data_IF_812569573371
#
_entry.id   IF_812569573371
#
_cell.length_a   1.000
_cell.length_b   1.000
_cell.length_c   1.000
_cell.angle_alpha   90.00
_cell.angle_beta   90.00
_cell.angle_gamma   90.00
#
_symmetry.space_group_name_H-M   'P 1'
#
loop_
_entity.id
_entity.type
_entity.pdbx_description
1 polymer ?
#
# COMPACT_ATOMS: atom_id res chain seq x y z
N UNK A 1 -19.71 9.64 15.97
CA UNK A 1 -18.84 8.63 14.92
C UNK A 1 -19.37 7.96 14.01
N UNK A 2 -20.00 8.51 13.04
CA UNK A 2 -20.02 7.28 11.92
C UNK A 2 -19.03 6.50 11.66
N UNK A 3 -18.98 5.50 12.08
CA UNK A 3 -18.41 4.26 11.96
C UNK A 3 -18.40 3.93 9.72
N UNK A 4 -16.90 3.88 9.68
CA UNK A 4 -17.08 3.17 7.96
C UNK A 4 -17.77 1.90 8.42
N UNK A 5 -19.12 1.74 7.32
CA UNK A 5 -20.02 0.29 7.74
C UNK A 5 -19.13 -0.06 6.35
N UNK A 6 -18.59 -1.34 7.29
CA UNK A 6 -17.81 -2.36 6.85
C UNK A 6 -18.69 -3.50 5.90
N UNK A 7 -18.28 -3.50 4.66
CA UNK A 7 -19.55 -4.56 3.93
C UNK A 7 -18.95 -5.84 3.94
N UNK A 8 -19.93 -6.73 3.49
CA UNK A 8 -20.36 -8.59 4.01
C UNK A 8 -19.39 -9.20 3.64
N UNK A 9 -18.82 -8.65 2.64
CA UNK A 9 -16.91 -9.47 2.63
C UNK A 9 -16.13 -9.08 3.06
N UNK A 10 -15.98 -7.72 4.23
CA UNK A 10 -15.02 -7.37 4.63
C UNK A 10 -15.45 -7.69 6.43
N UNK A 11 -16.67 -8.51 6.73
CA UNK A 11 -16.74 -8.85 7.82
C UNK A 11 -16.21 -10.04 8.15
N UNK A 12 -16.03 -10.84 7.36
CA UNK A 12 -15.48 -12.33 7.45
C UNK A 12 -13.40 -12.43 7.17
N UNK A 13 -13.29 -11.18 7.15
CA UNK A 13 -11.36 -11.27 7.88
C UNK A 13 -11.30 -11.12 8.99
N UNK A 14 -9.89 -11.48 9.82
CA UNK A 14 -9.50 -11.50 10.91
C UNK A 14 -10.12 -10.50 11.41
N UNK A 15 -10.40 -10.46 12.78
CA UNK A 15 -10.90 -9.36 13.77
C UNK A 15 -9.63 -8.10 13.68
N UNK A 16 -8.21 -8.76 13.85
CA UNK A 16 -7.20 -7.69 13.35
C UNK A 16 -7.32 -6.71 12.32
N UNK A 17 -7.31 -7.37 11.49
CA UNK A 17 -7.63 -6.07 10.15
C UNK A 17 -8.83 -5.42 10.28
N UNK A 18 -9.60 -6.19 10.31
CA UNK A 18 -11.08 -5.18 11.21
C UNK A 18 -10.65 -3.97 12.20
N UNK A 19 -10.15 -4.30 13.46
CA UNK A 19 -9.59 -3.25 13.89
C UNK A 19 -8.76 -1.75 13.19
N UNK A 20 -7.75 -2.73 12.16
CA UNK A 20 -7.19 -1.71 11.58
C UNK A 20 -8.08 -0.77 10.65
N UNK A 21 -8.90 -1.29 9.87
CA UNK A 21 -10.09 -0.89 8.97
C UNK A 21 -10.97 0.41 9.80
N UNK A 22 -11.44 0.09 11.01
CA UNK A 22 -12.02 1.28 11.67
C UNK A 22 -11.29 2.23 12.79
N UNK A 23 -9.75 1.90 12.56
CA UNK A 23 -8.87 3.03 13.03
C UNK A 23 -8.58 4.10 11.97
N UNK A 24 -8.35 3.45 11.11
CA UNK A 24 -7.78 3.77 9.58
C UNK A 24 -8.78 4.80 8.51
N UNK A 25 -8.47 5.54 7.81
CA UNK A 25 -9.14 5.91 6.08
C UNK A 25 -8.55 5.28 5.23
N UNK A 26 -8.85 4.93 3.92
CA UNK A 26 -8.27 4.30 2.95
C UNK A 26 -7.83 6.31 2.03
N UNK A 27 -6.79 5.91 1.28
CA UNK A 27 -6.55 7.09 0.49
C UNK A 27 -6.26 6.59 -0.87
N UNK A 28 -6.10 7.28 -1.97
CA UNK A 28 -5.50 7.23 -3.25
C UNK A 28 -4.67 8.24 -3.16
N UNK A 29 -3.52 8.42 -4.32
CA UNK A 29 -2.32 9.71 -4.49
C UNK A 29 -2.46 9.51 -6.31
N UNK A 30 -3.22 9.79 -6.73
CA UNK A 30 -2.89 9.36 -8.34
C UNK A 30 -3.09 10.22 -9.14
N UNK A 31 -2.70 10.18 -10.37
CA UNK A 31 -3.13 11.39 -11.64
C UNK A 31 -4.46 11.34 -11.75
N UNK A 32 -5.40 12.67 -11.61
CA UNK A 32 -6.83 12.53 -11.88
C UNK A 32 -7.61 11.63 -13.00
N UNK A 33 -6.87 11.67 -14.10
CA UNK A 33 -7.34 10.58 -15.00
C UNK A 33 -7.13 9.27 -15.14
N UNK A 34 -6.38 8.83 -14.20
CA UNK A 34 -6.95 7.18 -14.37
C UNK A 34 -7.88 6.82 -13.02
N UNK A 35 -8.48 8.00 -12.43
CA UNK A 35 -9.44 7.36 -11.28
C UNK A 35 -10.65 6.53 -12.09
N UNK A 36 -10.62 6.98 -13.53
CA UNK A 36 -12.34 6.00 -13.64
C UNK A 36 -11.73 4.60 -13.69
N UNK A 37 -10.31 3.97 -13.55
CA UNK A 37 -10.42 2.95 -13.71
C UNK A 37 -10.15 2.15 -12.27
N UNK A 38 -10.47 2.99 -10.97
CA UNK A 38 -10.07 2.10 -10.07
C UNK A 38 -11.43 1.98 -9.35
N UNK A 39 -11.45 1.08 -8.91
CA UNK A 39 -12.50 1.02 -7.62
C UNK A 39 -12.16 1.65 -6.43
N UNK A 40 -13.32 2.55 -5.91
CA UNK A 40 -12.87 3.82 -4.99
C UNK A 40 -14.11 3.01 -4.08
N UNK A 41 -15.11 2.36 -3.83
CA UNK A 41 -15.55 1.58 -2.77
C UNK A 41 -15.33 0.32 -2.88
N UNK A 42 -13.85 -0.51 -2.43
CA UNK A 42 -13.61 -2.14 -2.79
C UNK A 42 -14.23 -2.54 -1.40
N UNK A 43 -14.91 -3.48 -1.84
CA UNK A 43 -15.72 -4.47 -1.21
C UNK A 43 -16.87 -3.27 -0.19
N UNK A 44 -17.30 -2.71 -0.64
CA UNK A 44 -18.52 -1.60 0.05
C UNK A 44 -17.48 -0.87 0.92
N UNK A 45 -16.07 -0.78 1.46
CA UNK A 45 -15.32 0.46 1.89
C UNK A 45 -15.13 1.59 0.95
N UNK A 46 -15.90 2.35 1.34
CA UNK A 46 -16.07 3.94 0.30
C UNK A 46 -14.52 4.34 0.62
N UNK A 47 -14.07 4.71 -0.33
CA UNK A 47 -12.48 6.33 -0.21
C UNK A 47 -13.47 7.46 0.02
N UNK A 48 -13.27 8.20 0.64
CA UNK A 48 -13.36 9.50 1.17
C UNK A 48 -13.05 10.53 0.06
N UNK A 49 -13.69 11.47 -0.49
CA UNK A 49 -13.12 12.71 -1.72
C UNK A 49 -12.12 13.02 -1.08
N UNK A 50 -12.20 13.46 0.53
CA UNK A 50 -11.13 14.61 0.73
C UNK A 50 -9.83 13.79 1.24
N UNK A 51 -9.43 12.64 0.73
CA UNK A 51 -8.62 11.62 0.83
C UNK A 51 -7.78 10.88 -0.26
N UNK A 52 -8.78 11.73 -1.75
CA UNK A 52 -8.41 11.35 -3.17
C UNK A 52 -7.94 12.41 -3.47
N UNK A 53 -6.07 12.16 -3.67
CA UNK A 53 -5.19 12.94 -3.86
C UNK A 53 -4.98 13.34 -5.10
N UNK A 54 -4.33 14.28 -6.25
CA UNK A 54 -4.30 14.48 -7.13
C UNK A 54 -2.53 14.79 -7.12
N UNK A 55 -1.77 13.93 -7.96
CA UNK A 55 -0.02 14.32 -7.79
C UNK A 55 0.29 15.73 -8.64
N UNK A 56 -0.87 16.25 -9.30
CA UNK A 56 -0.43 17.52 -9.98
C UNK A 56 -0.59 18.78 -9.21
N UNK A 57 -1.44 18.36 -8.25
CA UNK A 57 -2.31 19.17 -7.07
C UNK A 57 -0.77 19.63 -5.87
N UNK A 58 -0.27 21.31 -6.10
CA UNK A 58 0.85 21.96 -5.52
C UNK A 58 0.13 21.83 -3.96
N UNK A 59 -1.17 22.04 -3.93
CA UNK A 59 -1.40 22.30 -2.09
C UNK A 59 -1.67 21.08 -1.72
N UNK A 60 -1.38 19.78 -1.94
CA UNK A 60 -0.98 18.68 -1.35
C UNK A 60 0.19 18.32 -1.21
N UNK A 61 1.14 19.04 -1.98
CA UNK A 61 2.94 19.09 -1.09
C UNK A 61 3.29 18.24 0.13
N UNK A 62 2.40 19.11 1.35
CA UNK A 62 2.83 18.62 2.69
C UNK A 62 2.45 16.74 2.64
N UNK A 63 1.25 16.29 1.86
CA UNK A 63 0.90 15.13 1.47
C UNK A 63 2.05 14.18 1.37
N UNK A 64 2.74 14.91 0.18
CA UNK A 64 3.90 14.22 -0.24
C UNK A 64 4.89 14.07 0.56
N UNK A 65 5.16 15.48 1.09
CA UNK A 65 6.03 15.14 2.21
C UNK A 65 6.17 13.70 3.24
N UNK A 66 4.68 13.65 3.72
CA UNK A 66 4.51 12.52 4.76
C UNK A 66 4.27 11.59 4.14
N UNK A 67 4.34 11.29 2.89
CA UNK A 67 4.81 9.70 2.32
C UNK A 67 6.32 9.48 2.10
N UNK A 68 6.88 10.71 1.61
CA UNK A 68 8.31 10.47 1.42
C UNK A 68 8.86 10.05 2.88
N UNK A 69 8.23 10.71 4.49
CA UNK A 69 8.82 10.23 5.16
C UNK A 69 8.39 9.28 5.63
N UNK A 70 7.33 8.19 5.32
CA UNK A 70 6.76 6.73 4.95
C UNK A 70 8.03 6.12 4.53
N UNK A 71 8.34 6.52 3.92
CA UNK A 71 8.99 5.62 2.49
C UNK A 71 10.55 5.44 3.25
N UNK A 72 10.91 6.76 3.64
CA UNK A 72 12.42 6.45 4.39
C UNK A 72 12.09 5.55 6.43
N UNK A 73 10.79 5.78 6.64
CA UNK A 73 10.39 4.83 7.81
C UNK A 73 10.89 3.29 6.98
N UNK A 74 10.65 2.90 6.36
CA UNK A 74 10.65 1.80 5.77
C UNK A 74 12.00 1.12 5.22
N UNK A 75 12.56 2.46 3.98
CA UNK A 75 13.62 1.53 3.49
C UNK A 75 14.67 2.59 3.36
N UNK A 76 14.69 3.33 4.55
CA UNK A 76 16.14 4.56 4.61
C UNK A 76 16.70 3.83 5.76
N UNK A 77 16.98 2.41 6.42
CA UNK A 77 17.50 1.70 7.06
C UNK A 77 18.52 0.94 6.39
N UNK A 78 17.67 0.47 5.34
CA UNK A 78 18.74 -0.29 4.28
C UNK A 78 19.09 0.11 2.69
N UNK A 79 18.87 1.84 3.10
CA UNK A 79 19.83 2.79 2.07
C UNK A 79 18.54 2.80 0.33
N UNK A 80 17.40 2.09 0.74
CA UNK A 80 16.53 2.32 -0.28
C UNK A 80 15.67 3.34 -0.40
N UNK A 81 15.24 4.23 0.46
CA UNK A 81 14.70 5.43 0.08
C UNK A 81 14.44 5.64 -1.34
N UNK A 82 13.31 6.02 -2.62
CA UNK A 82 12.94 6.00 -3.45
C UNK A 82 12.97 8.06 -3.52
N UNK A 83 13.68 8.29 -4.81
CA UNK A 83 13.69 9.83 -4.94
C UNK A 83 11.86 10.04 -5.48
N UNK A 84 12.10 11.93 -4.86
CA UNK A 84 10.33 12.31 -5.03
C UNK A 84 10.02 12.16 -6.82
N UNK A 85 11.08 12.19 -7.82
CA UNK A 85 11.04 12.18 -9.02
C UNK A 85 10.07 10.50 -9.25
N UNK A 86 10.84 9.48 -8.73
CA UNK A 86 10.42 7.84 -9.03
C UNK A 86 9.27 7.79 -8.60
N UNK A 87 8.47 8.43 -7.69
CA UNK A 87 7.12 8.41 -7.15
C UNK A 87 6.43 9.07 -8.20
N UNK A 88 6.80 10.20 -8.60
CA UNK A 88 6.13 10.88 -9.57
C UNK A 88 6.07 10.71 -11.10
N UNK A 89 7.07 10.44 -11.33
CA UNK A 89 7.06 9.70 -13.09
C UNK A 89 6.82 8.19 -13.11
N UNK A 90 7.35 7.45 -12.04
CA UNK A 90 6.91 5.92 -12.15
C UNK A 90 5.62 5.55 -11.37
N UNK A 91 5.30 6.44 -10.12
CA UNK A 91 4.00 5.85 -8.90
C UNK A 91 3.13 6.58 -9.73
N UNK A 92 2.60 7.99 -9.15
CA UNK A 92 1.60 8.46 -9.23
C UNK A 92 1.09 9.05 -10.21
N UNK A 93 2.24 9.10 -11.53
CA UNK A 93 1.42 9.74 -12.72
C UNK A 93 0.85 8.61 -13.84
N UNK A 94 1.87 7.05 -13.81
CA UNK A 94 1.27 6.13 -14.85
C UNK A 94 0.16 5.24 -13.91
N UNK A 95 0.34 5.13 -12.54
CA UNK A 95 -0.49 4.34 -12.15
C UNK A 95 -0.96 5.06 -10.71
N UNK A 96 -0.59 4.30 -9.65
CA UNK A 96 -1.29 4.99 -8.42
C UNK A 96 -0.80 4.68 -6.92
N UNK A 97 -0.76 5.42 -5.60
CA UNK A 97 -0.47 4.82 -4.47
C UNK A 97 -1.79 4.60 -3.95
N UNK A 98 -2.15 3.47 -3.23
CA UNK A 98 -2.94 3.28 -2.44
C UNK A 98 -2.63 2.68 -1.13
N UNK A 99 -3.19 3.39 0.31
CA UNK A 99 -2.70 3.26 1.66
C UNK A 99 -3.86 3.74 2.36
N UNK A 100 -3.35 3.12 3.53
CA UNK A 100 -4.21 3.95 5.05
C UNK A 100 -3.23 4.91 5.43
N UNK A 101 -4.91 6.06 6.07
CA UNK A 101 -3.71 6.75 6.72
C UNK A 101 -4.71 7.23 8.11
N UNK A 102 -4.13 7.85 9.01
CA UNK A 102 -4.97 8.60 10.12
C UNK A 102 -4.67 9.95 10.40
N UNK A 103 -5.35 10.52 10.92
CA UNK A 103 -5.22 11.48 11.52
C UNK A 103 -4.38 12.21 12.50
N UNK A 104 -3.02 13.19 12.32
CA UNK A 104 -2.04 13.59 13.20
C UNK A 104 -2.62 13.30 14.69
N UNK A 105 -3.82 13.37 15.28
CA UNK A 105 -3.86 13.92 17.03
C UNK A 105 -4.23 12.60 17.07
N UNK A 106 -4.33 11.49 16.51
CA UNK A 106 -4.61 9.94 16.39
C UNK A 106 -3.00 9.33 16.55
N UNK A 107 -2.01 9.78 16.18
CA UNK A 107 -0.76 9.28 16.09
C UNK A 107 0.38 9.39 17.97
N UNK A 108 0.84 8.40 17.83
CA UNK A 108 2.05 8.70 19.09
C UNK A 108 2.71 9.96 19.04
N UNK A 109 3.05 10.09 19.91
CA UNK A 109 3.86 11.46 20.09
C UNK A 109 5.75 11.29 19.42
N UNK A 110 5.91 10.02 19.65
CA UNK A 110 7.26 9.42 19.29
C UNK A 110 7.38 9.30 17.81
N UNK A 111 5.93 8.74 17.34
CA UNK A 111 5.88 8.79 15.66
C UNK A 111 5.44 10.68 15.19
N UNK A 112 5.18 11.04 15.66
CA UNK A 112 4.82 12.60 15.15
C UNK A 112 5.99 12.80 14.74
N UNK A 113 7.42 12.71 15.73
CA UNK A 113 8.63 13.24 15.52
C UNK A 113 9.13 12.81 14.59
N UNK A 114 9.00 11.55 14.51
CA UNK A 114 9.88 10.25 13.09
C UNK A 114 8.77 11.26 11.64
N UNK A 115 7.27 11.74 11.60
CA UNK A 115 7.12 12.30 10.66
C UNK A 115 7.27 14.03 10.40
N UNK A 116 7.88 14.29 11.07
CA UNK A 116 8.34 16.07 11.88
C UNK A 116 7.24 16.74 11.76
N UNK A 117 5.70 16.08 12.34
CA UNK A 117 5.13 16.89 12.78
C UNK A 117 4.92 18.21 13.95
N UNK A 118 4.07 19.33 13.71
CA UNK A 118 4.10 20.09 14.32
C UNK A 118 3.21 19.59 15.79
N UNK A 119 2.74 20.32 16.63
CA UNK A 119 2.51 20.37 17.83
C UNK A 119 0.99 20.11 17.71
N UNK A 120 0.41 20.52 17.44
CA UNK A 120 -0.95 20.80 17.09
C UNK A 120 -1.20 20.47 15.40
N UNK A 121 -0.54 19.93 14.44
CA UNK A 121 -0.78 19.39 13.39
C UNK A 121 -2.05 18.95 13.19
N UNK A 122 -2.81 18.62 12.00
CA UNK A 122 -4.21 18.54 11.68
C UNK A 122 -3.69 17.57 10.89
N UNK A 123 -2.67 17.28 10.06
CA UNK A 123 -2.54 16.78 9.11
C UNK A 123 -2.72 15.15 8.93
N UNK A 124 -3.31 14.65 7.46
CA UNK A 124 -3.92 13.42 7.42
C UNK A 124 -2.54 12.56 6.85
N UNK A 125 -2.18 11.70 7.78
CA UNK A 125 -0.75 11.37 7.59
C UNK A 125 -0.82 9.86 7.45
N UNK A 126 -0.10 9.19 6.17
CA UNK A 126 -0.15 7.91 5.66
C UNK A 126 0.57 7.02 6.70
N UNK A 127 -0.18 6.42 6.36
CA UNK A 127 1.04 5.21 7.89
C UNK A 127 0.95 3.74 7.02
N UNK A 128 0.86 3.53 5.73
CA UNK A 128 0.58 2.75 4.41
C UNK A 128 0.56 2.95 3.40
N UNK A 129 1.24 2.40 2.47
CA UNK A 129 0.79 2.36 1.02
C UNK A 129 1.52 1.26 0.05
N UNK A 130 1.37 1.37 -1.21
CA UNK A 130 1.41 0.36 -2.34
C UNK A 130 1.34 0.93 -3.62
N UNK A 131 2.68 1.01 -4.14
CA UNK A 131 2.31 1.50 -5.57
C UNK A 131 2.47 0.58 -6.38
N UNK A 132 1.93 0.59 -7.43
CA UNK A 132 1.77 -0.39 -8.74
C UNK A 132 1.33 0.94 -9.96
N UNK A 133 2.04 0.05 -11.05
CA UNK A 133 2.60 0.66 -12.45
C UNK A 133 1.91 -0.41 -13.44
N UNK A 134 1.06 0.30 -14.61
CA UNK A 134 0.15 -0.29 -15.00
C UNK A 134 1.78 -0.58 -16.51
N UNK A 135 1.43 -1.50 -16.77
CA UNK A 135 2.30 -2.53 -17.64
C UNK A 135 1.64 -2.30 -19.41
N UNK A 136 2.43 -2.21 -19.99
CA UNK A 136 1.75 -2.03 -22.28
C UNK A 136 1.12 -3.46 -21.97
N UNK A 137 1.12 -4.40 -21.42
CA UNK A 137 0.50 -5.59 -21.47
C UNK A 137 -1.03 -5.29 -20.91
N UNK A 138 -1.81 -5.59 -22.20
CA UNK A 138 -3.54 -5.19 -21.29
C UNK A 138 -3.36 -5.74 -19.76
N UNK A 139 -3.89 -5.21 -18.53
CA UNK A 139 -4.29 -5.97 -17.47
C UNK A 139 -3.32 -6.21 -16.94
N UNK A 140 -1.81 -6.19 -16.77
CA UNK A 140 -0.70 -6.58 -16.24
C UNK A 140 -0.46 -5.29 -15.80
N UNK A 141 -0.15 -5.42 -14.31
CA UNK A 141 0.66 -4.40 -13.30
C UNK A 141 2.15 -4.84 -12.64
N UNK A 142 3.18 -3.76 -12.70
CA UNK A 142 4.24 -3.80 -11.78
C UNK A 142 3.68 -3.67 -10.41
N UNK A 143 4.02 -4.35 -9.24
CA UNK A 143 4.31 -3.55 -8.27
C UNK A 143 5.15 -3.24 -7.32
N UNK A 144 5.66 -1.73 -7.20
CA UNK A 144 6.31 -1.12 -7.84
C UNK A 144 6.74 -1.24 -5.70
N UNK A 145 6.08 -0.41 -4.99
CA UNK A 145 6.59 -0.32 -3.31
C UNK A 145 5.54 -0.32 -2.67
N UNK A 146 6.03 -1.26 -1.45
CA UNK A 146 5.32 -1.43 -0.05
C UNK A 146 5.97 -1.13 0.90
N UNK A 147 5.28 0.11 1.57
CA UNK A 147 5.89 0.59 2.36
C UNK A 147 4.66 0.58 3.70
N UNK A 148 5.10 0.54 4.92
CA UNK A 148 4.24 0.57 6.28
C UNK A 148 5.01 0.92 7.81
N UNK A 149 4.74 2.02 8.23
CA UNK A 149 5.09 2.14 9.43
C UNK A 149 4.64 1.25 10.93
N UNK A 150 4.22 -0.17 10.28
CA UNK A 150 4.05 -0.59 11.65
C UNK A 150 5.12 -1.29 12.39
N UNK A 151 6.20 -0.87 12.21
CA UNK A 151 7.64 -1.34 12.93
C UNK A 151 7.29 -0.22 14.21
N UNK A 152 6.90 1.26 13.62
CA UNK A 152 7.32 1.91 14.85
C UNK A 152 5.25 2.72 15.17
N UNK A 153 4.82 1.66 14.68
CA UNK A 153 3.31 2.10 15.52
C UNK A 153 3.09 0.77 16.46
N UNK A 154 3.77 -0.18 15.73
CA UNK A 154 3.34 -1.27 16.76
C UNK A 154 1.88 -2.37 16.58
N UNK A 155 1.98 -3.64 18.14
CA UNK A 155 0.97 -4.27 17.46
C UNK A 155 -0.76 -4.16 17.39
N UNK A 156 -1.43 -2.91 17.41
CA UNK A 156 -1.99 -2.96 16.62
C UNK A 156 -2.46 -2.80 15.57
N UNK A 157 -1.52 -2.54 14.87
CA UNK A 157 -1.12 -2.41 13.21
C UNK A 157 -0.91 -3.94 12.65
N UNK A 158 -0.70 -4.87 13.74
CA UNK A 158 -0.53 -5.91 13.08
C UNK A 158 -1.07 -6.96 11.82
N UNK A 159 -0.08 -6.69 10.55
CA UNK A 159 -0.32 -6.98 9.43
C UNK A 159 -0.96 -6.17 8.28
N UNK A 160 -0.79 -4.59 8.68
CA UNK A 160 -1.09 -3.31 8.00
C UNK A 160 -0.61 -3.64 6.89
N UNK A 161 0.60 -3.87 5.89
CA UNK A 161 1.70 -4.10 5.14
C UNK A 161 0.52 -5.17 4.07
N UNK A 162 0.09 -6.54 4.83
CA UNK A 162 -0.86 -6.94 3.69
C UNK A 162 -1.88 -6.40 3.77
N UNK A 163 -2.52 -6.05 4.44
CA UNK A 163 -3.99 -5.27 4.35
C UNK A 163 -3.84 -3.90 3.77
N UNK A 164 -3.28 -3.31 3.46
CA UNK A 164 -2.75 -2.55 2.34
C UNK A 164 -2.41 -2.83 0.93
N UNK A 165 -1.59 -4.01 1.02
CA UNK A 165 -1.32 -4.34 -0.61
C UNK A 165 -2.56 -5.11 -0.71
N UNK A 166 -3.52 -5.99 -0.12
CA UNK A 166 -4.58 -6.58 -0.60
C UNK A 166 -5.62 -5.06 -1.18
N UNK A 167 -5.83 -4.51 -0.37
CA UNK A 167 -7.00 -3.44 -0.40
C UNK A 167 -6.12 -2.77 -2.09
N UNK A 168 -5.30 -2.53 -2.28
CA UNK A 168 -4.96 -1.65 -2.86
C UNK A 168 -4.94 -2.29 -4.41
N UNK A 169 -4.41 -4.02 -4.11
CA UNK A 169 -4.71 -4.80 -5.21
C UNK A 169 -6.41 -4.74 -6.22
N UNK A 170 -7.30 -4.51 -5.07
CA UNK A 170 -8.41 -4.73 -5.01
C UNK A 170 -9.35 -3.02 -5.99
N UNK A 171 -8.15 -1.87 -5.18
CA UNK A 171 -8.89 -0.50 -5.73
C UNK A 171 -8.23 -0.70 -7.07
N UNK A 172 -7.09 -0.75 -7.34
CA UNK A 172 -6.47 -0.73 -8.98
C UNK A 172 -6.81 -1.46 -9.45
N UNK A 173 -8.21 -2.97 -9.31
CA UNK A 173 -8.57 -4.14 -9.93
C UNK A 173 -7.50 -4.91 -10.45
N UNK A 174 -6.69 -5.10 -9.70
CA UNK A 174 -5.27 -5.75 -10.59
C UNK A 174 -5.39 -7.39 -10.72
N UNK A 175 -5.38 -7.64 -10.86
CA UNK A 175 -5.75 -9.25 -11.81
C UNK A 175 -4.55 -10.30 -12.26
N UNK A 176 -3.66 -9.41 -12.77
CA UNK A 176 -2.19 -10.09 -13.08
C UNK A 176 -1.49 -9.03 -12.98
N UNK A 177 -0.22 -9.70 -11.99
CA UNK A 177 0.53 -8.56 -11.64
C UNK A 177 1.94 -9.11 -11.64
N UNK A 178 2.91 -8.47 -12.23
CA UNK A 178 4.51 -8.79 -12.09
C UNK A 178 4.90 -7.86 -10.70
N UNK A 179 5.85 -8.34 -10.09
CA UNK A 179 7.11 -7.68 -9.51
C UNK A 179 8.42 -8.19 -9.22
N UNK A 180 9.40 -7.44 -8.55
CA UNK A 180 10.59 -8.21 -8.31
C UNK A 180 10.80 -7.70 -7.12
N UNK A 181 11.16 -8.37 -6.14
CA UNK A 181 12.07 -8.63 -4.26
C UNK A 181 13.19 -9.15 -4.50
N UNK A 182 13.65 -9.20 -3.57
CA UNK A 182 15.17 -9.83 -2.99
C UNK A 182 15.00 -11.13 -2.33
N UNK A 183 15.45 -11.84 -2.62
CA UNK A 183 15.23 -13.62 -2.04
C UNK A 183 15.37 -13.28 -0.04
N UNK A 184 16.01 -12.30 0.38
CA UNK A 184 15.88 -12.29 1.85
C UNK A 184 15.04 -11.28 2.26
N UNK A 185 14.39 -10.64 1.17
CA UNK A 185 13.28 -10.44 1.72
C UNK A 185 12.29 -10.63 2.43
N UNK A 186 11.95 -10.04 3.61
CA UNK A 186 10.77 -10.39 4.76
C UNK A 186 9.39 -9.95 4.17
N UNK A 187 9.21 -9.20 3.03
CA UNK A 187 8.40 -8.87 2.31
C UNK A 187 7.62 -10.19 1.52
N UNK A 188 8.61 -11.50 1.12
CA UNK A 188 8.34 -12.28 0.42
C UNK A 188 6.87 -13.05 0.92
N UNK A 189 6.85 -13.27 2.49
CA UNK A 189 5.91 -13.50 2.84
C UNK A 189 4.26 -13.09 2.87
N UNK A 190 4.07 -11.45 2.44
CA UNK A 190 3.54 -10.51 2.26
C UNK A 190 2.72 -11.55 0.73
N UNK A 191 3.85 -11.68 0.12
CA UNK A 191 3.15 -12.26 -1.54
C UNK A 191 3.09 -13.16 -1.56
N UNK A 192 3.43 -14.29 -1.24
CA UNK A 192 3.08 -15.90 -1.02
C UNK A 192 1.60 -15.92 -0.09
N UNK A 193 1.44 -15.10 1.02
CA UNK A 193 0.00 -14.85 1.94
C UNK A 193 -0.69 -14.73 0.63
N UNK A 194 -0.84 -14.05 -0.06
CA UNK A 194 -1.97 -13.57 -0.89
C UNK A 194 -1.82 -14.41 -1.82
N UNK A 195 -1.12 -14.79 -2.99
CA UNK A 195 -1.27 -16.01 -3.72
C UNK A 195 0.35 -16.67 -4.47
N UNK A 196 0.11 -17.78 -5.57
CA UNK A 196 0.82 -18.23 -5.63
C UNK A 196 1.70 -17.27 -6.58
N UNK A 197 3.36 -17.58 -6.57
CA UNK A 197 4.20 -16.91 -7.23
C UNK A 197 4.78 -17.76 -8.29
N UNK A 198 4.61 -17.26 -9.73
CA UNK A 198 5.40 -18.07 -11.02
C UNK A 198 6.49 -17.34 -10.64
N UNK A 199 7.63 -18.14 -10.61
CA UNK A 199 9.18 -17.28 -10.56
C UNK A 199 9.50 -16.71 -12.08
N UNK A 200 9.58 -15.75 -12.67
CA UNK A 200 10.11 -15.22 -14.00
C UNK A 200 11.59 -15.26 -14.40
N UNK A 201 12.25 -15.09 -13.43
CA UNK A 201 13.70 -14.79 -13.28
C UNK A 201 14.08 -15.50 -12.02
N UNK A 202 15.07 -16.21 -11.61
CA UNK A 202 15.64 -16.41 -10.30
C UNK A 202 16.83 -15.34 -9.83
N UNK A 203 17.24 -14.50 -10.97
CA UNK A 203 18.08 -13.68 -10.84
C UNK A 203 18.25 -12.54 -11.93
N UNK A 204 18.05 -11.48 -11.65
CA UNK A 204 17.56 -9.94 -12.79
C UNK A 204 18.47 -9.09 -12.45
N UNK A 205 19.51 -9.25 -13.76
CA UNK A 205 20.52 -8.75 -13.34
C UNK A 205 20.23 -6.85 -13.96
N UNK A 206 19.39 -6.79 -14.48
CA UNK A 206 18.65 -5.74 -14.87
C UNK A 206 18.44 -4.70 -13.81
N UNK A 207 18.24 -5.20 -12.14
CA UNK A 207 17.84 -4.62 -11.19
C UNK A 207 19.13 -4.39 -10.29
N UNK A 208 19.38 -3.38 -9.71
CA UNK A 208 20.09 -3.08 -8.61
C UNK A 208 20.90 -3.97 -7.63
N UNK A 209 20.27 -5.09 -7.43
CA UNK A 209 20.46 -5.76 -6.47
C UNK A 209 20.30 -6.95 -6.85
N UNK A 210 21.59 -8.22 -6.91
CA UNK A 210 22.44 -9.29 -7.37
C UNK A 210 21.45 -10.58 -6.93
N UNK A 211 20.41 -10.18 -5.35
CA UNK A 211 19.31 -11.02 -5.31
C UNK A 211 18.00 -10.99 -5.55
N UNK A 212 17.81 -10.43 -6.63
CA UNK A 212 16.59 -10.57 -7.25
C UNK A 212 15.95 -11.06 -7.65
N UNK A 213 14.97 -11.27 -7.33
CA UNK A 213 14.21 -12.40 -8.35
C UNK A 213 13.01 -11.60 -8.88
N UNK A 214 12.14 -11.93 -10.18
CA UNK A 214 11.44 -11.95 -10.70
C UNK A 214 10.22 -12.73 -10.53
N UNK A 215 8.53 -12.23 -10.29
CA UNK A 215 7.89 -12.95 -10.44
C UNK A 215 6.44 -12.51 -11.05
N UNK A 216 5.53 -13.76 -10.80
CA UNK A 216 4.18 -13.03 -11.99
C UNK A 216 2.81 -14.15 -10.36
N UNK A 217 2.21 -13.02 -10.08
CA UNK A 217 0.99 -13.67 -9.59
C UNK A 217 -0.43 -13.05 -10.12
N UNK A 218 -1.27 -14.18 -9.95
CA UNK A 218 -2.82 -13.86 -10.73
C UNK A 218 -3.59 -13.77 -9.10
N UNK A 219 -4.56 -12.38 -9.51
CA UNK A 219 -5.47 -12.12 -8.13
C UNK A 219 -6.89 -12.36 -8.52
N UNK A 220 -7.69 -12.47 -7.36
CA UNK A 220 -9.48 -12.33 -7.62
C UNK A 220 -9.63 -12.43 -6.38
N UNK A 221 -11.19 -12.00 -6.31
CA UNK A 221 -11.83 -11.35 -4.78
C UNK A 221 -11.16 -12.22 -3.86
N UNK A 222 -11.72 -13.70 -4.10
CA UNK A 222 -11.44 -14.49 -2.86
C UNK A 222 -10.52 -15.20 -2.67
N UNK A 223 -9.49 -14.96 -3.55
CA UNK A 223 -7.91 -14.67 -2.76
C UNK A 223 -7.45 -13.65 -2.03
N UNK A 224 -8.20 -12.55 -2.18
CA UNK A 224 -7.38 -11.09 -1.17
C UNK A 224 -8.38 -11.59 -0.29
N UNK A 225 -9.86 -11.91 -0.23
CA UNK A 225 -10.40 -11.63 1.38
C UNK A 225 -9.74 -13.29 2.02
N UNK A 226 -9.74 -14.42 1.52
CA UNK A 226 -9.09 -15.19 1.70
C UNK A 226 -7.64 -14.95 3.13
N UNK A 227 -6.62 -14.59 1.61
CA UNK A 227 -5.32 -13.67 2.63
C UNK A 227 -5.49 -13.03 4.19
N UNK A 228 -6.30 -12.21 3.95
CA UNK A 228 -6.78 -11.91 5.27
C UNK A 228 -7.88 -12.36 6.76
N UNK A 229 -7.88 -13.70 6.23
CA UNK A 229 -8.90 -14.88 7.21
C UNK A 229 -8.41 -14.96 8.43
N UNK A 230 -6.37 -14.01 8.83
CA UNK A 230 -5.79 -14.55 9.80
C UNK A 230 -4.78 -15.94 9.71
N UNK A 231 -5.43 -17.05 9.14
CA UNK A 231 -4.87 -18.23 8.67
C UNK A 231 -3.59 -18.03 7.99
N UNK A 232 -2.28 -18.70 7.67
CA UNK A 232 -1.56 -18.35 7.14
C UNK A 232 -1.83 -19.77 5.52
N UNK A 233 -0.92 -19.07 4.81
CA UNK A 233 -1.54 -19.83 3.19
C UNK A 233 -1.25 -21.02 3.77
N UNK A 234 -2.05 -22.05 3.71
CA UNK A 234 -1.22 -23.93 3.59
C UNK A 234 -0.09 -23.95 1.96
N UNK A 235 1.10 -23.94 2.10
CA UNK A 235 2.24 -24.44 1.14
C UNK A 235 2.01 -25.59 0.49
#
# INVERSE_FOLDING_TARGET
MNGNKIGPELSRIAPKFQAILERTKPYILTFPGNLSQYNLSPWGLSINQEHIFSCIDSRRARFFDLLQSLDQLAFGPVGMPMDKWVFFDCGEMPGGICGLGVQASELPNDVKKLYKLEKNATDFVPISMYISIPMAAPGAWFGHNLSSANTVLGGNYQGLGLLTKVLALKVFNIKLMYGATQWDSKSLNIHLQISDMEMMSAYTPAHSFNKTITYKSIYNDKILIDSLSGKTKDS
#
